data_IF_431559656328
#
_entry.id   IF_431559656328
#
_cell.length_a   1.000
_cell.length_b   1.000
_cell.length_c   1.000
_cell.angle_alpha   90.00
_cell.angle_beta   90.00
_cell.angle_gamma   90.00
#
_symmetry.space_group_name_H-M   'P 1'
#
loop_
_entity.id
_entity.type
_entity.pdbx_description
1 polymer ?
#
# COMPACT_ATOMS: atom_id res chain seq x y z
N UNK A 1 -34.26 0.42 -30.65
CA UNK A 1 -33.42 -0.66 -31.67
C UNK A 1 -32.02 -0.96 -30.70
N UNK A 2 -32.23 -1.75 -29.98
CA UNK A 2 -30.30 -1.56 -28.86
C UNK A 2 -29.76 -2.35 -29.60
N UNK A 3 -28.86 -1.64 -29.51
CA UNK A 3 -27.97 -2.61 -30.60
C UNK A 3 -27.15 -3.19 -29.86
N UNK A 4 -26.58 -4.39 -29.56
CA UNK A 4 -26.13 -5.23 -28.93
C UNK A 4 -24.55 -5.01 -29.16
N UNK A 5 -24.20 -4.09 -28.26
CA UNK A 5 -22.69 -3.99 -27.77
C UNK A 5 -21.81 -5.18 -27.66
N UNK A 6 -22.15 -5.87 -28.77
CA UNK A 6 -20.45 -6.77 -29.08
C UNK A 6 -19.67 -6.23 -29.52
N UNK A 7 -19.44 -4.63 -29.64
CA UNK A 7 -18.78 -4.56 -30.38
C UNK A 7 -17.54 -3.73 -28.72
N UNK A 8 -16.26 -4.39 -28.75
CA UNK A 8 -15.72 -4.27 -27.67
C UNK A 8 -14.81 -2.98 -27.79
N UNK A 9 -14.32 -2.27 -26.87
CA UNK A 9 -13.36 -1.32 -26.83
C UNK A 9 -12.21 -1.55 -28.06
N UNK A 10 -12.10 -0.95 -28.95
CA UNK A 10 -10.96 -1.62 -29.93
C UNK A 10 -9.95 -1.56 -28.92
N UNK A 11 -9.13 -2.48 -29.35
CA UNK A 11 -7.60 -2.82 -28.96
C UNK A 11 -6.46 -1.27 -28.99
N UNK A 12 -7.14 -1.17 -30.63
CA UNK A 12 -5.70 0.11 -31.05
C UNK A 12 -5.72 1.05 -30.37
N UNK A 13 -7.37 1.33 -30.37
CA UNK A 13 -7.88 2.79 -29.72
C UNK A 13 -7.19 2.58 -27.98
N UNK A 14 -7.47 1.76 -27.46
CA UNK A 14 -6.87 1.65 -26.10
C UNK A 14 -6.12 1.88 -25.91
N UNK A 15 -4.57 0.81 -26.87
CA UNK A 15 -3.13 0.90 -26.66
C UNK A 15 -2.97 2.49 -27.06
N UNK A 16 -3.83 2.98 -27.91
CA UNK A 16 -3.30 4.50 -28.73
C UNK A 16 -3.73 5.32 -27.91
N UNK A 17 -4.92 5.42 -26.74
CA UNK A 17 -4.79 6.38 -25.89
C UNK A 17 -3.76 5.95 -24.53
N UNK A 18 -3.79 4.54 -24.50
CA UNK A 18 -2.37 5.00 -23.19
C UNK A 18 -1.32 5.32 -23.34
N UNK A 19 -0.48 5.56 -24.64
CA UNK A 19 0.41 5.92 -24.99
C UNK A 19 -0.23 7.35 -24.89
N UNK A 20 -1.01 8.48 -25.82
CA UNK A 20 -1.13 9.65 -25.44
C UNK A 20 -1.01 10.21 -24.06
N UNK A 21 -2.00 9.33 -23.02
CA UNK A 21 -2.36 10.28 -21.87
C UNK A 21 -1.23 9.38 -20.96
N UNK A 22 -0.34 8.67 -21.08
CA UNK A 22 0.63 8.66 -20.61
C UNK A 22 0.61 6.60 -19.39
N UNK A 23 -0.78 6.61 -19.45
CA UNK A 23 -1.29 5.00 -19.25
C UNK A 23 -0.76 3.67 -19.38
N UNK A 24 0.93 3.81 -18.53
CA UNK A 24 1.75 2.58 -19.39
C UNK A 24 2.86 2.99 -18.38
N UNK A 25 2.93 1.30 -18.43
CA UNK A 25 4.34 0.83 -17.28
C UNK A 25 5.57 0.25 -18.06
N UNK A 26 6.91 0.45 -18.03
CA UNK A 26 8.08 0.45 -18.53
C UNK A 26 8.05 -1.02 -17.79
N UNK A 27 9.07 -1.76 -18.98
CA UNK A 27 9.49 -3.48 -18.51
C UNK A 27 10.58 -3.20 -19.27
N UNK A 28 11.69 -4.17 -18.70
CA UNK A 28 13.11 -4.89 -18.73
C UNK A 28 13.12 -5.77 -19.73
N UNK A 29 13.13 -5.63 -20.96
CA UNK A 29 13.28 -6.97 -21.88
C UNK A 29 14.53 -6.89 -22.18
N UNK A 30 15.14 -8.15 -21.84
CA UNK A 30 16.62 -8.10 -22.46
C UNK A 30 17.82 -7.10 -21.86
N UNK A 31 17.40 -6.18 -20.71
CA UNK A 31 18.59 -5.29 -20.49
C UNK A 31 18.11 -3.98 -21.63
N UNK A 32 17.02 -3.94 -22.36
CA UNK A 32 16.13 -2.71 -22.53
C UNK A 32 14.92 -2.68 -22.05
N UNK A 33 14.33 -0.77 -21.85
CA UNK A 33 14.04 -0.40 -20.85
C UNK A 33 12.75 -0.17 -22.22
N UNK A 34 11.35 -0.92 -22.14
CA UNK A 34 10.27 -0.12 -22.68
C UNK A 34 8.98 0.32 -22.02
N UNK A 35 8.13 1.29 -22.37
CA UNK A 35 7.37 2.08 -22.10
C UNK A 35 6.24 0.79 -22.61
N UNK A 36 5.28 0.20 -21.82
CA UNK A 36 4.06 -0.24 -22.44
C UNK A 36 2.91 0.03 -21.77
N UNK A 37 1.58 -0.29 -22.53
CA UNK A 37 0.27 0.30 -21.69
C UNK A 37 0.22 -0.51 -20.67
N UNK A 38 0.35 -0.01 -19.40
CA UNK A 38 -0.13 -0.66 -18.28
C UNK A 38 -1.43 -1.83 -18.66
N UNK A 39 -0.97 -2.66 -17.58
CA UNK A 39 -2.45 -3.61 -17.79
C UNK A 39 -3.47 -3.07 -16.83
N UNK A 40 -4.47 -3.49 -18.10
CA UNK A 40 -5.85 -2.36 -17.49
C UNK A 40 -6.76 -3.60 -17.71
N UNK A 41 -8.14 -3.16 -17.33
CA UNK A 41 -9.55 -3.85 -17.29
C UNK A 41 -9.96 -2.92 -18.81
N UNK A 42 -10.46 -3.50 -20.17
CA UNK A 42 -11.23 -2.59 -20.85
C UNK A 42 -12.10 -1.99 -20.51
N UNK A 43 -12.99 -2.75 -19.62
CA UNK A 43 -14.28 -2.59 -18.80
C UNK A 43 -14.68 -2.25 -16.99
N UNK A 44 -15.01 -1.18 -16.36
CA UNK A 44 -14.93 -1.53 -15.08
C UNK A 44 -15.61 -2.30 -14.71
N UNK A 45 -15.52 -3.01 -13.64
CA UNK A 45 -16.12 -4.11 -12.65
C UNK A 45 -17.31 -3.92 -12.58
N UNK A 46 -18.06 -4.51 -12.12
CA UNK A 46 -19.42 -4.29 -11.42
C UNK A 46 -19.36 -4.33 -9.74
N UNK A 47 -19.97 -3.28 -9.36
CA UNK A 47 -19.47 -2.73 -7.35
C UNK A 47 -21.27 -2.25 -6.99
N UNK A 48 -21.51 -2.98 -6.29
CA UNK A 48 -22.25 -2.26 -5.36
C UNK A 48 -22.71 -0.77 -4.56
N UNK A 49 -23.28 -0.39 -5.30
CA UNK A 49 -22.92 1.34 -4.56
C UNK A 49 -22.78 1.49 -3.29
N UNK A 50 -23.39 0.64 -2.56
CA UNK A 50 -23.52 0.43 -0.91
C UNK A 50 -22.25 0.33 -0.41
N UNK A 51 -21.59 -0.72 -1.04
CA UNK A 51 -20.38 -0.98 -0.69
C UNK A 51 -19.18 -0.21 -0.70
N UNK A 52 -19.34 0.93 -1.94
CA UNK A 52 -18.06 1.83 -2.64
C UNK A 52 -18.69 2.88 -1.47
N UNK A 53 -19.56 3.55 -1.02
CA UNK A 53 -20.32 4.41 -0.53
C UNK A 53 -19.59 4.34 1.08
N UNK A 54 -19.89 2.85 1.78
CA UNK A 54 -19.11 2.39 2.97
C UNK A 54 -17.60 2.67 2.65
N UNK A 55 -17.22 1.96 1.95
CA UNK A 55 -15.78 1.90 2.05
C UNK A 55 -14.58 3.58 2.54
N UNK A 56 -15.72 4.23 1.05
CA UNK A 56 -15.29 5.76 1.17
C UNK A 56 -15.21 6.89 2.38
N UNK A 57 -16.80 6.00 3.18
CA UNK A 57 -16.72 6.99 4.03
C UNK A 57 -16.06 5.94 5.45
N UNK A 58 -15.34 4.76 5.65
CA UNK A 58 -14.93 4.23 6.16
C UNK A 58 -13.22 4.71 6.47
N UNK A 59 -12.55 4.87 5.29
CA UNK A 59 -11.44 5.60 4.60
C UNK A 59 -10.61 6.21 6.22
N UNK A 60 -11.59 7.64 6.75
CA UNK A 60 -10.93 8.48 7.76
C UNK A 60 -10.90 7.95 8.79
N UNK A 61 -11.79 6.95 9.19
CA UNK A 61 -11.65 6.18 10.26
C UNK A 61 -10.02 5.65 10.48
N UNK A 62 -9.66 4.53 9.55
CA UNK A 62 -8.86 4.47 9.19
C UNK A 62 -7.29 5.22 9.11
N UNK A 63 -7.35 6.38 8.80
CA UNK A 63 -6.22 7.39 8.72
C UNK A 63 -6.87 7.86 10.24
N UNK A 64 -7.53 7.82 11.26
CA UNK A 64 -7.32 7.96 12.68
C UNK A 64 -6.74 6.95 12.90
N UNK A 65 -7.20 5.77 13.05
CA UNK A 65 -6.64 4.45 13.47
C UNK A 65 -5.41 4.48 13.56
N UNK A 66 -4.88 4.59 12.59
CA UNK A 66 -3.16 4.52 11.83
C UNK A 66 -2.37 5.73 12.97
N UNK A 67 -2.87 6.83 13.09
CA UNK A 67 -2.21 7.80 14.28
C UNK A 67 -2.28 7.71 15.48
N UNK A 68 -3.87 6.92 15.94
CA UNK A 68 -4.26 6.15 17.56
C UNK A 68 -2.96 4.94 17.50
N UNK A 69 -2.69 4.34 16.67
CA UNK A 69 -1.53 3.25 16.86
C UNK A 69 -0.32 4.14 17.26
N UNK A 70 0.17 5.10 16.15
CA UNK A 70 1.36 5.75 16.63
C UNK A 70 2.07 6.21 17.93
N UNK A 71 0.37 6.77 18.39
CA UNK A 71 0.61 7.31 19.67
C UNK A 71 0.87 6.48 20.54
N UNK A 72 0.14 5.38 20.14
CA UNK A 72 0.34 4.17 21.25
C UNK A 72 1.66 3.21 21.14
N UNK A 73 2.90 4.15 21.56
CA UNK A 73 4.08 3.65 21.62
C UNK A 73 4.54 2.08 21.98
N UNK A 74 4.20 2.10 23.25
CA UNK A 74 4.51 0.85 24.09
C UNK A 74 3.83 0.03 23.19
N UNK A 75 2.92 -0.41 22.82
CA UNK A 75 2.11 -1.08 22.44
C UNK A 75 2.42 -1.64 20.98
N UNK A 76 2.78 -0.63 20.08
CA UNK A 76 3.23 -0.91 18.86
C UNK A 76 4.37 -1.55 19.03
N UNK A 77 5.84 -1.19 19.92
CA UNK A 77 6.98 -1.80 19.97
C UNK A 77 7.07 -3.10 20.25
N UNK A 78 5.77 -3.56 21.47
CA UNK A 78 5.36 -4.49 21.87
C UNK A 78 5.14 -5.59 20.36
N UNK A 79 4.55 -5.09 19.42
CA UNK A 79 4.15 -5.97 18.84
C UNK A 79 5.63 -6.09 17.63
N UNK A 80 5.64 -5.44 17.55
CA UNK A 80 7.54 -5.51 16.60
C UNK A 80 8.18 -6.58 17.55
N UNK A 81 8.22 -6.07 18.29
CA UNK A 81 9.37 -7.26 19.23
C UNK A 81 8.90 -8.36 19.63
N UNK A 82 7.65 -9.06 18.78
CA UNK A 82 6.98 -10.09 19.13
C UNK A 82 7.04 -10.70 17.37
N UNK A 83 7.36 -10.10 16.64
CA UNK A 83 7.64 -10.20 15.33
C UNK A 83 9.12 -10.94 14.92
N UNK A 84 9.84 -11.90 14.71
CA UNK A 84 10.99 -12.92 14.32
C UNK A 84 11.12 -12.15 13.29
N UNK A 85 11.64 -11.52 12.46
CA UNK A 85 11.93 -11.08 11.11
C UNK A 85 12.72 -10.19 10.88
N UNK A 86 14.07 -10.26 10.28
CA UNK A 86 15.44 -9.24 10.37
C UNK A 86 15.01 -7.87 9.59
N UNK A 87 14.08 -8.00 8.62
CA UNK A 87 13.51 -6.78 8.12
C UNK A 87 12.76 -5.98 8.91
N UNK A 88 11.92 -6.39 10.08
CA UNK A 88 11.18 -5.62 10.97
C UNK A 88 12.06 -5.04 12.31
N UNK A 89 12.90 -6.13 12.30
CA UNK A 89 14.05 -6.03 13.74
C UNK A 89 14.76 -4.86 13.06
N UNK A 90 15.35 -4.61 12.00
CA UNK A 90 15.58 -3.57 11.38
C UNK A 90 15.32 -2.00 11.63
N UNK A 91 13.72 -2.06 10.55
CA UNK A 91 12.79 -1.14 10.67
C UNK A 91 12.45 -0.43 12.42
N UNK A 92 12.41 -1.03 13.09
CA UNK A 92 12.07 -0.65 14.76
C UNK A 92 13.38 -0.47 15.18
N UNK A 93 15.20 -1.24 14.74
CA UNK A 93 15.77 -0.56 15.78
C UNK A 93 16.05 1.41 14.90
N UNK A 94 15.41 1.68 14.03
CA UNK A 94 15.63 3.15 13.08
C UNK A 94 14.70 3.58 13.75
N UNK A 95 13.52 3.04 14.58
CA UNK A 95 11.97 3.79 15.28
C UNK A 95 12.54 4.34 16.50
N UNK A 96 13.55 3.40 17.16
CA UNK A 96 13.84 3.37 18.68
C UNK A 96 15.23 4.51 18.70
N UNK A 97 15.16 4.58 17.55
CA UNK A 97 16.75 5.75 17.18
C UNK A 97 16.43 6.67 17.10
N UNK A 98 15.08 7.49 16.47
CA UNK A 98 14.99 8.50 16.15
C UNK A 98 13.82 9.12 17.28
N UNK A 99 14.22 10.73 16.84
CA UNK A 99 12.94 11.54 17.77
C UNK A 99 11.69 11.15 17.16
N UNK A 100 10.52 11.30 17.89
CA UNK A 100 9.11 11.83 17.77
C UNK A 100 8.87 13.06 16.49
N UNK A 101 8.81 12.62 15.36
CA UNK A 101 8.06 13.78 14.53
C UNK A 101 7.28 14.64 14.90
N UNK A 102 7.31 16.22 14.43
CA UNK A 102 6.26 17.07 15.25
C UNK A 102 5.04 17.19 13.81
N UNK A 103 5.52 17.23 12.92
CA UNK A 103 4.78 17.13 11.50
C UNK A 103 4.91 15.39 11.37
N UNK A 104 3.53 15.08 10.67
CA UNK A 104 3.30 14.25 10.34
C UNK A 104 2.31 13.80 9.14
N UNK A 105 2.74 12.93 8.00
CA UNK A 105 1.45 13.06 6.89
C UNK A 105 1.72 11.29 5.82
N UNK A 106 0.39 10.95 6.29
CA UNK A 106 0.28 9.68 5.92
C UNK A 106 -0.85 9.52 4.28
N UNK A 107 0.03 8.42 3.90
CA UNK A 107 -0.78 8.81 2.55
C UNK A 107 -1.04 7.46 2.28
N UNK A 108 -2.39 6.99 2.99
CA UNK A 108 -2.91 5.42 3.04
C UNK A 108 -3.75 4.84 1.73
N UNK A 109 -3.82 3.51 1.82
CA UNK A 109 -4.83 3.14 1.03
C UNK A 109 -5.58 1.68 1.68
N UNK A 110 -6.77 1.44 1.67
CA UNK A 110 -6.99 0.58 2.15
C UNK A 110 -7.74 -0.51 1.03
N UNK A 111 -7.47 -2.01 1.45
CA UNK A 111 -7.40 -2.59 -0.11
C UNK A 111 -8.75 -3.32 0.45
N UNK A 112 -9.77 -3.74 -0.40
CA UNK A 112 -11.66 -4.39 -0.02
C UNK A 112 -11.41 -5.09 -0.80
N UNK A 113 -12.01 -6.19 -0.74
CA UNK A 113 -12.83 -7.28 -1.89
C UNK A 113 -14.18 -7.37 -1.12
N UNK A 114 -14.94 -7.77 -1.94
CA UNK A 114 -16.42 -8.25 -1.89
C UNK A 114 -16.29 -9.41 -1.42
N UNK A 115 -17.21 -9.91 -0.18
CA UNK A 115 -17.36 -11.15 0.35
C UNK A 115 -18.75 -11.85 0.27
N UNK A 116 -18.97 -13.22 -0.51
CA UNK A 116 -20.28 -14.05 -1.07
C UNK A 116 -19.93 -13.13 -2.50
N UNK A 117 -22.05 -13.10 -2.51
CA UNK A 117 -22.61 -12.94 -3.79
C UNK A 117 -22.91 -11.45 -3.95
N UNK A 118 -22.52 -10.79 -4.89
CA UNK A 118 -22.57 -9.76 -5.40
C UNK A 118 -24.05 -9.18 -4.60
N UNK A 119 -24.89 -9.10 -5.28
CA UNK A 119 -26.13 -8.37 -4.41
C UNK A 119 -26.18 -8.32 -3.31
N UNK A 120 -25.24 -9.21 -2.35
CA UNK A 120 -25.40 -9.28 -0.72
C UNK A 120 -23.99 -9.52 -0.36
N UNK A 121 -23.20 -8.67 -0.99
CA UNK A 121 -21.88 -8.94 -0.66
C UNK A 121 -21.54 -7.73 0.71
N UNK A 122 -20.74 -8.67 1.63
CA UNK A 122 -19.98 -7.90 2.64
C UNK A 122 -18.89 -7.40 2.30
N UNK A 123 -18.33 -6.16 1.97
CA UNK A 123 -17.28 -5.34 2.28
C UNK A 123 -16.02 -6.29 3.16
N UNK A 124 -14.97 -6.59 3.30
CA UNK A 124 -13.53 -7.10 3.74
C UNK A 124 -12.50 -6.33 3.24
N UNK A 125 -12.14 -5.65 4.39
CA UNK A 125 -10.55 -5.84 4.00
C UNK A 125 -9.75 -6.48 3.64
N UNK A 126 -8.81 -6.74 2.57
CA UNK A 126 -7.42 -7.23 2.63
C UNK A 126 -6.66 -6.72 3.20
N UNK A 127 -6.03 -5.08 3.52
CA UNK A 127 -5.14 -4.91 3.86
C UNK A 127 -5.16 -3.05 3.88
N UNK A 128 -4.28 -2.74 4.58
CA UNK A 128 -4.10 -1.42 5.07
C UNK A 128 -2.74 -1.07 4.63
N UNK A 129 -2.45 -0.28 3.41
CA UNK A 129 -1.12 0.00 2.95
C UNK A 129 -0.82 1.48 3.53
N UNK A 130 0.21 1.07 4.49
CA UNK A 130 0.83 2.76 4.97
C UNK A 130 1.75 3.28 4.10
N UNK A 131 2.78 2.56 3.43
CA UNK A 131 3.82 2.91 2.94
C UNK A 131 4.22 2.89 1.18
N UNK A 132 4.24 3.77 0.48
CA UNK A 132 4.44 3.07 -0.84
C UNK A 132 3.26 2.87 -1.97
N UNK A 133 1.76 3.18 -0.96
CA UNK A 133 0.49 3.31 -1.69
C UNK A 133 0.40 3.65 -3.71
N UNK A 134 0.53 2.68 -4.35
CA UNK A 134 0.55 3.10 -5.83
C UNK A 134 -0.53 3.16 -6.82
N UNK A 135 -0.43 3.42 -7.67
CA UNK A 135 -1.53 3.34 -8.62
C UNK A 135 -2.44 4.51 -8.37
N UNK A 136 -2.40 5.81 -8.13
CA UNK A 136 -2.99 7.09 -7.62
C UNK A 136 -3.32 7.54 -9.15
N UNK A 137 -2.19 8.15 -9.27
CA UNK A 137 -2.07 8.34 -11.08
C UNK A 137 -2.78 7.92 -12.32
N UNK A 138 -2.16 6.28 -12.59
CA UNK A 138 -2.87 5.59 -14.11
C UNK A 138 -4.18 5.22 -12.86
N UNK A 139 -4.48 4.87 -12.06
CA UNK A 139 -5.83 4.70 -11.76
C UNK A 139 -6.96 5.54 -11.66
N UNK A 140 -5.94 6.85 -12.20
CA UNK A 140 -7.12 8.30 -11.83
C UNK A 140 -6.96 8.61 -13.96
N UNK A 141 -6.14 7.82 -14.83
CA UNK A 141 -6.13 7.28 -16.25
C UNK A 141 -6.99 6.43 -16.95
N UNK A 142 -7.18 5.53 -16.04
CA UNK A 142 -7.88 4.22 -16.54
C UNK A 142 -9.27 4.87 -16.29
N UNK A 143 -9.96 5.14 -15.01
CA UNK A 143 -11.01 5.76 -15.31
C UNK A 143 -11.56 6.95 -16.00
N UNK A 144 -10.57 7.72 -16.63
CA UNK A 144 -10.56 9.07 -17.68
C UNK A 144 -10.89 7.69 -18.39
N UNK A 145 -9.91 7.05 -19.06
CA UNK A 145 -10.44 6.09 -20.17
C UNK A 145 -11.61 5.29 -20.47
N UNK A 146 -12.16 4.84 -19.15
CA UNK A 146 -13.43 4.39 -18.91
C UNK A 146 -14.70 5.13 -19.23
N UNK A 147 -14.40 6.61 -18.64
CA UNK A 147 -15.67 7.65 -19.03
C UNK A 147 -15.73 8.34 -20.43
N UNK A 148 -14.48 8.29 -21.29
CA UNK A 148 -14.72 8.56 -22.39
C UNK A 148 -14.91 7.35 -23.43
N UNK A 149 -15.20 6.50 -22.73
CA UNK A 149 -15.55 4.84 -23.53
C UNK A 149 -17.50 4.98 -22.99
N UNK A 150 -17.30 6.16 -22.13
CA UNK A 150 -19.22 5.87 -22.34
C UNK A 150 -19.71 5.21 -20.89
N UNK A 151 -18.85 4.63 -19.69
CA UNK A 151 -19.17 4.18 -18.69
C UNK A 151 -19.10 4.97 -17.94
N UNK A 152 -20.53 4.90 -16.74
CA UNK A 152 -21.01 5.62 -15.66
C UNK A 152 -20.31 5.07 -14.83
N UNK A 153 -19.17 5.52 -14.26
CA UNK A 153 -18.48 5.40 -13.58
C UNK A 153 -17.85 7.19 -12.41
N UNK A 154 -17.70 6.81 -11.19
CA UNK A 154 -16.94 8.42 -10.79
C UNK A 154 -15.46 8.74 -10.88
N UNK A 155 -15.66 9.97 -10.74
CA UNK A 155 -14.34 10.15 -11.40
C UNK A 155 -13.47 9.84 -10.35
N UNK A 156 -12.16 9.78 -10.67
CA UNK A 156 -10.90 9.57 -9.51
C UNK A 156 -10.55 10.68 -9.28
N UNK A 157 -10.18 10.84 -8.62
CA UNK A 157 -9.35 12.31 -8.01
C UNK A 157 -7.79 11.98 -7.25
N UNK A 158 -7.89 10.58 -6.86
CA UNK A 158 -6.60 10.05 -6.00
C UNK A 158 -5.20 11.02 -6.45
N UNK A 159 -5.00 10.58 -7.83
CA UNK A 159 -3.63 11.27 -7.95
C UNK A 159 -3.50 12.77 -7.89
N UNK A 160 -4.76 13.74 -8.20
CA UNK A 160 -4.72 14.93 -7.76
C UNK A 160 -4.59 15.50 -5.99
N UNK A 161 -5.24 14.63 -5.64
CA UNK A 161 -5.23 14.72 -4.10
C UNK A 161 -4.54 14.18 -3.41
N UNK A 162 -3.58 13.74 -3.86
CA UNK A 162 -2.14 12.95 -3.00
C UNK A 162 -1.13 14.00 -3.62
N UNK A 163 -1.27 14.31 -4.94
CA UNK A 163 -0.70 15.92 -5.35
C UNK A 163 -0.72 17.01 -4.35
N UNK A 164 -1.89 17.20 -3.99
CA UNK A 164 -2.08 18.52 -2.90
C UNK A 164 -1.67 18.21 -1.85
N UNK A 165 -2.11 17.36 -0.97
CA UNK A 165 -1.65 16.49 0.13
C UNK A 165 0.09 16.70 0.05
N UNK A 166 0.98 16.24 -0.78
CA UNK A 166 2.58 16.52 -0.81
C UNK A 166 2.68 17.79 -0.71
N UNK A 167 2.02 18.53 -1.61
CA UNK A 167 2.60 20.00 -1.35
C UNK A 167 1.88 20.67 0.06
N UNK A 168 1.01 20.45 0.29
CA UNK A 168 0.58 21.26 2.08
C UNK A 168 1.66 20.59 2.38
N UNK A 169 1.73 19.33 2.82
CA UNK A 169 2.95 18.86 3.79
C UNK A 169 4.31 19.32 3.60
N UNK A 170 4.82 19.90 2.31
CA UNK A 170 5.88 20.75 2.67
C UNK A 170 5.63 22.17 2.51
N UNK A 171 4.91 22.61 2.09
CA UNK A 171 4.45 24.10 2.92
C UNK A 171 4.31 24.34 4.22
N UNK A 172 3.71 23.12 5.08
CA UNK A 172 3.71 22.88 6.33
C UNK A 172 5.46 22.82 7.41
N UNK A 173 6.21 22.47 6.69
CA UNK A 173 7.45 22.13 7.07
C UNK A 173 8.29 23.77 6.69
N UNK A 174 7.95 24.41 5.64
CA UNK A 174 8.27 25.43 5.60
C UNK A 174 7.84 26.77 6.55
N UNK A 175 6.45 26.79 6.75
CA UNK A 175 6.02 27.48 7.78
C UNK A 175 6.44 27.09 9.47
N UNK A 176 6.37 25.96 9.55
CA UNK A 176 6.75 25.67 10.64
C UNK A 176 8.74 25.84 11.47
N UNK A 177 9.68 25.30 10.40
CA UNK A 177 10.77 25.63 10.26
C UNK A 177 11.68 27.03 9.64
N UNK A 178 10.33 27.81 9.19
CA UNK A 178 10.78 29.41 8.86
C UNK A 178 11.69 29.25 7.35
N UNK A 179 11.85 28.44 6.78
CA UNK A 179 11.99 27.97 5.83
C UNK A 179 11.18 28.75 4.47
N UNK A 180 12.12 29.07 3.68
CA UNK A 180 11.63 29.80 2.23
C UNK A 180 11.84 29.33 0.88
N UNK A 181 12.72 28.45 0.94
CA UNK A 181 13.26 27.32 -0.18
C UNK A 181 13.47 26.21 0.32
N UNK A 182 12.65 25.13 -0.24
CA UNK A 182 12.72 23.43 -0.44
C UNK A 182 12.14 22.81 -1.07
N UNK A 183 12.94 21.27 -0.73
CA UNK A 183 12.57 20.39 -1.88
C UNK A 183 12.05 19.62 -1.66
N UNK A 184 11.27 18.36 -1.81
CA UNK A 184 10.42 17.53 -1.63
C UNK A 184 11.43 16.20 -2.74
N UNK A 185 11.88 15.33 -1.55
CA UNK A 185 12.54 13.87 -2.67
C UNK A 185 11.44 12.80 -2.25
N UNK A 186 11.34 12.16 -3.94
CA UNK A 186 10.45 10.63 -4.02
C UNK A 186 11.45 9.50 -3.99
N UNK A 187 11.71 8.83 -2.95
CA UNK A 187 12.42 7.51 -2.49
C UNK A 187 12.21 6.69 -3.41
N UNK A 188 12.64 6.02 -4.35
CA UNK A 188 12.03 4.87 -5.66
C UNK A 188 13.25 3.89 -5.70
N UNK A 189 12.15 2.58 -6.05
CA UNK A 189 12.97 1.86 -6.58
C UNK A 189 14.26 2.04 -7.80
N UNK A 190 15.79 1.25 -7.34
CA UNK A 190 16.15 1.08 -8.86
C UNK A 190 15.48 0.79 -9.82
N UNK A 191 15.68 0.88 -11.14
CA UNK A 191 14.54 0.10 -12.38
C UNK A 191 13.23 0.44 -12.01
N UNK A 192 12.73 1.28 -11.67
CA UNK A 192 11.11 1.43 -11.24
C UNK A 192 10.29 0.86 -12.51
N UNK A 193 9.35 0.00 -12.52
CA UNK A 193 8.65 -0.76 -13.68
C UNK A 193 7.68 0.85 -13.78
N UNK A 194 6.64 1.25 -12.93
CA UNK A 194 5.63 2.14 -12.31
C UNK A 194 6.33 3.64 -12.50
N UNK A 195 6.48 4.22 -13.44
CA UNK A 195 7.27 5.60 -13.69
C UNK A 195 6.47 6.37 -13.98
N UNK A 196 5.31 5.97 -15.06
CA UNK A 196 4.54 7.05 -14.99
C UNK A 196 3.72 7.52 -14.12
N UNK A 197 2.95 6.70 -13.25
CA UNK A 197 2.51 6.89 -12.33
C UNK A 197 3.11 7.77 -11.42
N UNK A 198 4.50 7.82 -10.84
CA UNK A 198 5.22 8.52 -10.00
C UNK A 198 5.45 9.87 -10.63
N UNK A 199 5.83 9.94 -11.77
CA UNK A 199 5.97 11.27 -12.59
C UNK A 199 4.55 11.89 -12.93
N UNK A 200 3.63 11.46 -13.08
CA UNK A 200 2.10 11.96 -12.89
C UNK A 200 1.78 12.77 -11.45
N UNK A 201 2.17 12.05 -10.46
CA UNK A 201 2.28 13.01 -9.32
C UNK A 201 2.90 14.17 -9.12
N UNK A 202 4.43 13.90 -9.11
CA UNK A 202 5.31 14.95 -9.69
C UNK A 202 4.93 16.41 -10.30
N UNK A 203 4.38 15.71 -11.19
CA UNK A 203 3.75 16.91 -12.25
C UNK A 203 1.94 17.98 -11.84
N UNK A 204 1.53 16.70 -11.56
CA UNK A 204 0.81 17.20 -10.41
C UNK A 204 0.40 17.90 -9.43
N UNK A 205 1.69 18.11 -8.53
CA UNK A 205 2.42 18.45 -7.16
C UNK A 205 2.57 19.74 -7.57
N UNK A 206 3.09 20.31 -8.58
CA UNK A 206 3.73 21.47 -8.95
C UNK A 206 4.99 22.02 -8.46
N UNK A 207 5.19 21.25 -7.13
CA UNK A 207 6.82 21.12 -6.64
C UNK A 207 8.14 20.88 -6.84
N UNK A 208 9.27 21.27 -6.09
CA UNK A 208 10.76 20.78 -6.96
C UNK A 208 10.43 19.58 -5.90
N UNK A 209 10.52 18.24 -6.63
CA UNK A 209 10.81 16.93 -6.10
C UNK A 209 11.75 16.08 -7.42
N UNK A 210 12.19 15.52 -7.00
CA UNK A 210 13.30 14.26 -7.52
C UNK A 210 13.14 13.57 -7.15
N UNK A 211 13.86 12.69 -8.06
CA UNK A 211 13.12 10.91 -7.55
C UNK A 211 14.96 10.51 -7.09
N UNK A 212 14.79 9.62 -6.14
CA UNK A 212 15.81 9.64 -5.87
C UNK A 212 15.74 8.10 -5.26
N UNK A 213 17.45 6.94 -5.62
CA UNK A 213 16.88 5.81 -4.57
C UNK A 213 17.50 5.37 -2.99
N UNK A 214 17.26 4.84 -2.09
CA UNK A 214 17.91 5.05 -1.25
C UNK A 214 19.28 5.21 -0.99
N UNK A 215 20.39 4.59 -1.88
CA UNK A 215 21.60 4.63 -1.91
C UNK A 215 22.06 6.22 -2.33
N UNK A 216 21.55 6.58 -3.33
CA UNK A 216 21.33 8.29 -4.06
C UNK A 216 20.84 8.78 -3.02
N UNK A 217 20.22 8.73 -1.94
CA UNK A 217 19.68 9.76 -0.93
C UNK A 217 21.28 9.58 0.25
N UNK A 218 21.29 8.23 0.14
CA UNK A 218 22.61 8.47 1.36
C UNK A 218 24.23 8.57 0.86
N UNK A 219 24.04 9.05 -0.71
CA UNK A 219 25.66 9.32 -1.52
C UNK A 219 25.67 10.79 -1.38
N UNK A 220 24.57 11.57 -1.70
CA UNK A 220 23.82 12.95 -1.96
C UNK A 220 23.32 13.86 -1.23
N UNK A 221 22.60 13.38 0.13
CA UNK A 221 21.84 14.02 1.26
C UNK A 221 22.70 14.49 1.78
N UNK A 222 23.37 15.22 2.97
CA UNK A 222 23.79 15.90 3.79
C UNK A 222 22.57 15.73 5.42
N UNK A 223 22.86 16.05 6.59
CA UNK A 223 21.96 16.54 7.36
C UNK A 223 23.05 17.42 8.79
N UNK A 224 22.78 18.46 8.77
CA UNK A 224 23.13 19.55 9.78
C UNK A 224 22.09 20.42 10.68
N UNK A 225 22.17 20.14 12.07
CA UNK A 225 21.49 19.92 12.82
C UNK A 225 19.88 19.95 12.70
N UNK A 226 19.84 18.35 12.31
CA UNK A 226 18.69 17.57 11.46
C UNK A 226 17.87 18.05 10.58
N UNK A 227 18.58 19.50 10.15
CA UNK A 227 18.27 19.73 8.70
C UNK A 227 18.91 18.83 7.15
N UNK A 228 17.75 18.40 6.75
CA UNK A 228 18.48 17.68 5.55
C UNK A 228 18.47 18.33 4.47
N UNK A 229 20.09 18.21 3.50
CA UNK A 229 20.04 18.96 2.57
C UNK A 229 20.67 17.73 1.34
N UNK A 230 19.95 18.66 -0.39
CA UNK A 230 20.43 17.72 -1.46
C UNK A 230 21.18 19.32 -2.01
N UNK A 231 22.16 18.85 -2.23
CA UNK A 231 23.23 20.16 -3.07
C UNK A 231 22.85 21.68 -2.72
N UNK A 232 22.97 21.82 -1.17
CA UNK A 232 22.74 22.82 -0.63
C UNK A 232 21.61 23.34 -0.61
N UNK A 233 20.14 22.51 -0.93
CA UNK A 233 19.01 23.35 -1.25
C UNK A 233 18.52 22.20 0.09
N UNK A 234 17.14 22.76 0.82
CA UNK A 234 16.79 22.17 2.05
C UNK A 234 16.15 20.87 1.71
N UNK A 235 15.99 20.09 1.79
CA UNK A 235 14.84 18.85 1.79
C UNK A 235 13.71 18.91 2.73
N UNK A 236 12.95 19.29 2.42
CA UNK A 236 11.34 19.50 3.47
C UNK A 236 10.37 18.26 3.50
N UNK A 237 10.85 17.55 2.15
CA UNK A 237 9.70 16.77 2.77
C UNK A 237 10.53 15.14 1.90
N UNK A 238 10.16 13.83 2.74
CA UNK A 238 10.42 12.79 2.00
C UNK A 238 9.57 11.75 1.65
N UNK A 239 9.20 11.13 0.37
CA UNK A 239 7.84 10.55 -0.02
C UNK A 239 8.39 9.22 -0.55
N UNK A 240 7.82 8.34 0.52
CA UNK A 240 8.49 6.86 -0.01
C UNK A 240 7.46 5.96 -1.34
N UNK A 241 8.52 5.97 -2.20
CA UNK A 241 8.10 5.12 -3.35
C UNK A 241 8.76 3.59 -3.72
N UNK A 242 9.25 3.43 -1.94
CA UNK A 242 10.23 2.26 -2.02
C UNK A 242 10.39 2.18 -0.63
N UNK A 243 11.32 0.96 0.02
CA UNK A 243 11.90 0.97 1.44
C UNK A 243 11.20 0.31 2.14
N UNK A 244 10.17 -0.42 1.53
CA UNK A 244 8.78 -1.78 2.02
C UNK A 244 9.02 -2.92 2.25
N UNK A 245 10.24 -3.04 1.13
CA UNK A 245 10.69 -4.59 0.75
C UNK A 245 12.47 -4.88 1.38
N UNK A 246 12.69 -5.68 1.84
CA UNK A 246 14.00 -6.24 2.47
C UNK A 246 15.17 -6.08 0.79
N UNK A 247 14.46 -5.90 -0.14
CA UNK A 247 15.24 -5.77 -1.49
C UNK A 247 15.56 -4.05 -1.77
N UNK A 248 15.16 -3.28 -1.05
CA UNK A 248 15.35 -1.91 -1.52
C UNK A 248 16.09 -1.50 -0.89
N UNK A 249 17.15 -2.23 0.17
CA UNK A 249 18.04 -2.13 1.05
C UNK A 249 19.19 -2.87 0.68
N UNK A 250 19.68 -2.93 -0.85
CA UNK A 250 20.71 -3.56 -1.61
C UNK A 250 21.74 -3.50 -0.79
N UNK A 251 21.92 -2.78 -0.27
CA UNK A 251 23.38 -2.54 0.44
C UNK A 251 23.29 -1.86 1.66
N UNK A 252 24.45 -1.51 2.53
CA UNK A 252 24.21 -1.69 3.81
C UNK A 252 24.03 0.14 4.26
N UNK A 253 24.52 0.85 3.49
CA UNK A 253 23.99 2.23 3.12
C UNK A 253 22.94 2.65 3.50
N UNK A 254 22.25 1.92 3.04
CA UNK A 254 20.77 2.61 2.49
C UNK A 254 19.93 2.17 3.39
N UNK A 255 20.14 1.27 4.71
CA UNK A 255 20.00 1.81 6.60
C UNK A 255 20.23 2.71 6.89
N UNK A 256 21.48 3.26 7.06
CA UNK A 256 22.08 4.42 7.25
C UNK A 256 21.30 5.83 6.63
N UNK A 257 20.79 5.80 4.94
CA UNK A 257 20.13 6.84 4.35
C UNK A 257 18.85 6.63 5.22
N UNK A 258 18.34 5.93 5.24
CA UNK A 258 16.58 5.77 5.65
C UNK A 258 16.48 6.18 7.12
N UNK A 259 17.55 6.16 8.08
CA UNK A 259 18.07 6.13 9.54
C UNK A 259 18.11 7.67 9.38
N UNK A 260 18.95 8.45 8.14
CA UNK A 260 19.25 10.08 8.31
C UNK A 260 17.94 10.42 7.68
N UNK A 261 17.00 9.98 6.95
CA UNK A 261 15.61 10.95 6.91
C UNK A 261 14.73 11.02 7.98
N UNK A 262 15.04 9.70 8.39
CA UNK A 262 13.71 9.37 9.82
C UNK A 262 14.42 10.43 10.73
N UNK A 263 15.59 10.77 10.89
CA UNK A 263 16.49 11.94 12.05
C UNK A 263 16.17 13.06 11.50
N UNK A 264 15.73 13.52 10.31
CA UNK A 264 15.79 14.78 10.03
C UNK A 264 14.39 15.18 10.32
N UNK A 265 14.00 17.05 10.34
CA UNK A 265 12.89 17.38 10.39
C UNK A 265 11.83 17.62 9.39
N UNK A 266 12.56 16.58 7.88
CA UNK A 266 11.83 16.82 7.14
C UNK A 266 10.43 15.50 7.07
N UNK A 267 9.49 16.39 6.57
CA UNK A 267 7.76 15.65 6.60
C UNK A 267 8.26 14.25 5.84
N UNK A 268 8.22 13.41 6.67
CA UNK A 268 8.28 11.74 6.07
C UNK A 268 7.00 11.03 5.49
N UNK A 269 6.77 10.20 4.29
CA UNK A 269 5.19 10.14 3.84
C UNK A 269 5.62 8.78 3.75
N UNK A 270 5.65 7.53 4.72
CA UNK A 270 4.82 7.91 5.85
C UNK A 270 6.36 8.14 7.10
N UNK A 271 6.23 8.43 7.74
CA UNK A 271 7.06 8.21 9.14
C UNK A 271 7.73 6.33 9.49
N UNK A 272 8.93 6.35 10.03
CA UNK A 272 8.97 4.66 10.34
C UNK A 272 7.63 4.39 11.11
N UNK A 273 7.55 5.02 12.23
CA UNK A 273 6.39 4.66 12.95
C UNK A 273 5.06 4.15 12.06
N UNK A 274 4.37 5.07 11.26
CA UNK A 274 3.49 4.90 10.84
C UNK A 274 3.69 3.32 9.49
N UNK A 275 4.98 3.38 9.10
CA UNK A 275 5.24 2.40 8.17
C UNK A 275 5.11 1.19 9.25
N UNK A 276 5.63 1.04 10.37
CA UNK A 276 5.36 -0.31 11.35
C UNK A 276 3.59 -0.34 11.29
N UNK A 277 2.97 0.43 11.51
CA UNK A 277 1.54 0.54 12.00
C UNK A 277 0.73 -0.03 10.59
N UNK A 278 1.41 -0.29 9.68
CA UNK A 278 0.68 -1.23 8.04
C UNK A 278 1.48 -2.70 8.25
N UNK A 279 2.34 -2.88 9.10
CA UNK A 279 2.67 -4.72 9.30
C UNK A 279 1.22 -5.75 9.40
N UNK A 280 1.51 -6.59 8.82
CA UNK A 280 -0.06 -8.15 9.10
C UNK A 280 -0.36 -8.10 10.71
N UNK A 281 0.86 -7.95 11.24
CA UNK A 281 0.41 -8.32 12.54
C UNK A 281 -0.15 -7.40 13.26
N UNK A 282 0.03 -6.22 13.10
CA UNK A 282 -0.83 -5.24 13.70
C UNK A 282 -2.26 -5.54 13.48
N UNK A 283 -2.57 -5.32 11.75
CA UNK A 283 -3.82 -5.80 11.19
C UNK A 283 -4.33 -7.16 12.21
N UNK A 284 -3.82 -8.11 12.28
CA UNK A 284 -3.83 -9.32 12.90
C UNK A 284 -4.49 -8.75 14.48
N UNK A 285 -3.65 -7.97 15.50
CA UNK A 285 -4.43 -7.82 16.75
C UNK A 285 -5.31 -6.88 16.86
N UNK A 286 -5.39 -6.27 15.69
CA UNK A 286 -6.56 -5.33 15.69
C UNK A 286 -7.80 -5.65 15.30
N UNK A 287 -7.81 -7.01 14.85
CA UNK A 287 -8.72 -7.35 14.72
C UNK A 287 -9.64 -7.75 16.06
N UNK A 288 -9.39 -8.08 17.13
CA UNK A 288 -9.67 -8.29 19.03
C UNK A 288 -10.20 -7.22 18.77
N UNK A 289 -11.39 -7.65 19.40
CA UNK A 289 -12.37 -6.17 19.82
C UNK A 289 -12.16 -5.59 20.39
N UNK A 290 -11.73 -5.89 21.75
CA UNK A 290 -11.10 -5.63 22.78
C UNK A 290 -9.71 -4.60 22.93
N UNK A 291 -8.90 -4.79 21.71
CA UNK A 291 -7.80 -4.39 21.20
C UNK A 291 -8.00 -3.27 20.58
N UNK A 292 -8.86 -3.20 19.26
CA UNK A 292 -9.56 -2.28 18.54
C UNK A 292 -10.60 -1.17 19.41
N UNK A 293 -11.23 -1.66 20.69
CA UNK A 293 -11.58 -0.45 21.31
C UNK A 293 -11.02 0.40 22.42
N UNK A 294 -9.54 -0.13 22.39
CA UNK A 294 -8.34 1.39 22.97
C UNK A 294 -8.06 2.32 21.95
N UNK A 295 -8.04 2.07 20.63
CA UNK A 295 -7.72 2.90 19.66
C UNK A 295 -9.30 3.80 19.07
N UNK A 296 -10.11 2.50 18.82
CA UNK A 296 -11.26 3.48 18.30
C UNK A 296 -12.74 2.97 19.41
N UNK A 297 -13.07 3.89 19.96
CA UNK A 297 -14.13 3.93 21.26
C UNK A 297 -15.37 3.54 20.45
N UNK A 298 -16.01 4.84 19.66
CA UNK A 298 -17.08 4.60 19.39
C UNK A 298 -17.06 4.24 17.51
N UNK A 299 -16.20 4.12 17.23
CA UNK A 299 -16.16 3.87 15.66
C UNK A 299 -15.14 2.08 15.48
N UNK A 300 -15.00 1.59 16.46
CA UNK A 300 -14.38 0.28 16.13
C UNK A 300 -15.18 -0.77 15.61
N UNK A 301 -17.11 -0.72 16.08
CA UNK A 301 -17.39 -1.70 15.61
C UNK A 301 -17.63 -1.55 13.43
N UNK A 302 -17.57 -0.05 13.42
CA UNK A 302 -17.58 0.21 12.06
C UNK A 302 -16.44 -0.58 11.05
N UNK A 303 -15.26 -0.25 11.79
CA UNK A 303 -13.92 -0.96 11.32
C UNK A 303 -13.95 -2.34 11.55
N UNK A 304 -14.38 -2.89 12.57
CA UNK A 304 -14.63 -4.45 12.57
C UNK A 304 -15.62 -5.28 11.90
N UNK A 305 -16.46 -4.44 11.24
CA UNK A 305 -17.59 -5.04 10.40
C UNK A 305 -16.61 -5.25 8.96
N UNK A 306 -16.06 -4.56 8.79
CA UNK A 306 -14.36 -4.85 7.58
C UNK A 306 -13.77 -6.24 7.83
N UNK A 307 -13.54 -6.54 8.74
CA UNK A 307 -12.11 -7.64 9.02
C UNK A 307 -12.58 -9.03 8.96
N UNK A 308 -11.73 -9.52 7.84
CA UNK A 308 -12.29 -11.04 8.32
C UNK A 308 -11.42 -11.95 9.28
N UNK A 309 -12.00 -13.15 9.97
CA UNK A 309 -11.09 -13.98 10.68
C UNK A 309 -10.28 -13.79 10.53
N UNK A 310 -8.84 -13.87 11.64
CA UNK A 310 -7.59 -13.77 11.39
C UNK A 310 -7.10 -14.36 12.81
N UNK A 311 -6.51 -15.27 12.45
CA UNK A 311 -5.53 -16.40 13.78
C UNK A 311 -4.53 -16.20 13.80
N UNK A 312 -3.48 -16.34 15.20
CA UNK A 312 -2.79 -16.53 15.69
C UNK A 312 -2.15 -18.05 15.35
N UNK A 313 -0.85 -17.94 15.53
CA UNK A 313 0.03 -19.19 15.23
C UNK A 313 1.09 -18.87 16.38
N UNK A 314 1.16 -18.63 17.56
CA UNK A 314 1.75 -18.88 18.89
C UNK A 314 2.16 -19.71 19.01
N UNK A 315 3.32 -20.08 19.46
CA UNK A 315 3.71 -21.57 20.06
C UNK A 315 3.17 -21.96 21.53
N UNK A 316 2.10 -21.56 21.46
CA UNK A 316 0.99 -21.98 22.67
C UNK A 316 0.00 -22.99 22.11
N UNK A 317 -0.90 -23.25 23.24
CA UNK A 317 -1.86 -24.32 22.99
C UNK A 317 -3.12 -23.36 21.96
N UNK A 318 -3.64 -22.20 22.11
CA UNK A 318 -4.42 -21.52 20.95
C UNK A 318 -3.72 -21.34 19.86
N UNK A 319 -2.32 -21.67 19.62
CA UNK A 319 -1.77 -21.43 18.29
C UNK A 319 -1.77 -22.75 17.80
N UNK A 320 -1.15 -23.45 18.24
CA UNK A 320 -1.44 -25.24 18.09
C UNK A 320 -3.12 -25.54 17.45
N UNK A 321 -4.54 -25.11 18.11
CA UNK A 321 -5.57 -25.41 18.06
C UNK A 321 -5.94 -24.47 16.59
N UNK A 322 -5.54 -23.10 16.32
CA UNK A 322 -5.93 -22.60 15.06
C UNK A 322 -4.86 -23.66 13.63
N UNK A 323 -3.71 -23.83 14.05
CA UNK A 323 -3.20 -24.99 13.40
C UNK A 323 -3.63 -25.68 12.72
N UNK A 324 -4.74 -26.73 13.76
CA UNK A 324 -5.35 -27.39 13.21
C UNK A 324 -6.19 -27.07 12.65
N UNK A 325 -7.30 -26.02 12.96
CA UNK A 325 -8.13 -25.33 12.17
C UNK A 325 -7.77 -25.52 11.14
N UNK A 326 -7.09 -24.55 10.38
CA UNK A 326 -6.39 -24.19 9.35
C UNK A 326 -6.22 -25.49 8.48
N UNK A 327 -5.08 -26.65 9.26
CA UNK A 327 -5.29 -27.77 8.40
C UNK A 327 -6.25 -28.74 7.84
N UNK A 328 -7.67 -27.92 8.79
CA UNK A 328 -9.00 -29.44 8.51
C UNK A 328 -9.86 -29.03 7.62
N UNK A 329 -9.21 -27.42 6.81
CA UNK A 329 -9.80 -26.84 5.87
C UNK A 329 -9.33 -25.84 5.15
N UNK A 330 -8.04 -26.21 4.35
CA UNK A 330 -6.33 -25.20 3.73
C UNK A 330 -7.13 -24.01 2.78
N UNK A 331 -7.90 -24.71 2.20
CA UNK A 331 -8.21 -23.58 1.33
C UNK A 331 -9.28 -22.71 1.64
N UNK A 332 -9.76 -22.38 2.80
CA UNK A 332 -10.30 -21.36 3.28
C UNK A 332 -9.18 -20.20 3.80
N UNK A 333 -8.26 -20.85 4.12
CA UNK A 333 -7.66 -19.72 4.57
C UNK A 333 -6.27 -19.44 4.18
N UNK A 334 -5.68 -18.13 4.25
CA UNK A 334 -4.22 -17.86 3.35
C UNK A 334 -3.38 -17.44 4.60
N UNK A 335 -1.58 -17.69 4.02
CA UNK A 335 -0.99 -16.93 5.14
C UNK A 335 -0.31 -16.21 4.58
N UNK A 336 -0.13 -14.91 5.10
CA UNK A 336 0.42 -14.00 5.15
C UNK A 336 1.92 -13.95 5.57
N UNK A 337 3.03 -13.77 5.15
CA UNK A 337 4.16 -13.13 6.05
C UNK A 337 4.23 -11.43 6.24
N UNK A 338 5.11 -10.73 7.12
CA UNK A 338 5.35 -9.64 6.76
C UNK A 338 5.90 -8.51 5.96
N UNK A 339 5.33 -8.71 4.78
CA UNK A 339 6.18 -8.01 3.40
C UNK A 339 4.95 -7.67 2.90
N UNK A 340 5.28 -6.50 1.87
CA UNK A 340 4.15 -5.47 1.21
C UNK A 340 4.68 -6.12 -0.53
N UNK A 341 4.06 -5.38 -1.16
CA UNK A 341 4.49 -5.43 -2.86
C UNK A 341 3.88 -6.37 -3.27
N UNK A 342 3.06 -7.45 -2.64
CA UNK A 342 1.85 -8.57 -3.68
C UNK A 342 3.05 -9.76 -3.65
N UNK A 343 2.30 -10.81 -4.22
CA UNK A 343 3.16 -12.30 -4.21
C UNK A 343 3.60 -12.79 -3.50
N UNK A 344 3.26 -12.43 -2.16
CA UNK A 344 3.99 -13.34 -0.87
C UNK A 344 3.30 -14.44 -0.08
N UNK A 345 1.55 -14.03 -0.49
CA UNK A 345 0.69 -15.22 0.01
C UNK A 345 0.69 -16.60 -0.42
N UNK A 346 0.49 -17.39 0.58
CA UNK A 346 0.66 -18.57 0.45
C UNK A 346 -0.90 -19.49 0.89
N UNK A 347 -0.93 -20.43 0.55
CA UNK A 347 -2.09 -21.07 -0.36
C UNK A 347 -2.04 -22.78 0.17
N UNK A 348 -3.19 -23.54 0.03
CA UNK A 348 -3.49 -24.27 0.18
C UNK A 348 -2.23 -25.62 0.06
N UNK A 349 -1.73 -26.29 -0.76
CA UNK A 349 -0.62 -27.53 -0.53
C UNK A 349 0.64 -26.74 0.15
N UNK A 350 1.00 -25.24 -0.04
CA UNK A 350 2.00 -24.63 0.70
C UNK A 350 1.84 -23.91 1.90
N UNK A 351 0.71 -23.72 2.07
CA UNK A 351 0.14 -23.42 3.51
C UNK A 351 0.50 -24.86 4.01
N UNK A 352 -0.07 -25.58 4.01
CA UNK A 352 0.00 -27.08 4.77
C UNK A 352 1.22 -27.28 5.09
N UNK A 353 2.17 -27.27 4.08
CA UNK A 353 3.36 -27.49 4.24
C UNK A 353 4.08 -26.78 5.65
N UNK A 354 4.07 -25.27 5.28
CA UNK A 354 4.22 -24.30 6.29
C UNK A 354 3.66 -24.44 7.86
N UNK A 355 2.19 -25.02 7.28
CA UNK A 355 1.78 -25.45 9.24
C UNK A 355 2.30 -26.67 9.78
N UNK A 356 2.90 -27.46 9.13
CA UNK A 356 3.16 -28.73 9.55
C UNK A 356 5.25 -29.12 9.56
N UNK A 357 5.71 -27.15 9.38
CA UNK A 357 7.36 -27.65 9.70
C UNK A 357 7.50 -26.99 11.11
N UNK A 358 7.80 -28.37 11.61
CA UNK A 358 8.32 -28.32 12.52
C UNK A 358 9.50 -27.26 13.59
N UNK A 359 9.91 -26.57 12.69
CA UNK A 359 10.37 -24.75 13.03
C UNK A 359 8.69 -24.01 13.38
N UNK A 360 8.55 -23.57 14.93
CA UNK A 360 7.85 -22.38 14.91
C UNK A 360 8.22 -21.06 14.79
N UNK A 361 9.66 -20.80 14.77
CA UNK A 361 9.85 -19.72 14.04
C UNK A 361 8.97 -19.22 12.73
N UNK A 362 9.19 -20.42 11.76
CA UNK A 362 8.85 -20.00 10.16
C UNK A 362 7.17 -20.06 10.30
N UNK A 363 6.50 -20.44 11.51
CA UNK A 363 5.15 -19.99 11.75
C UNK A 363 4.58 -18.92 12.22
N UNK A 364 5.59 -18.39 13.33
CA UNK A 364 4.90 -16.96 13.75
C UNK A 364 5.13 -16.06 13.00
N UNK A 365 6.58 -16.17 11.90
CA UNK A 365 6.57 -15.23 11.04
C UNK A 365 5.28 -15.05 9.68
N UNK A 366 4.61 -15.49 10.20
CA UNK A 366 2.71 -15.10 9.24
C UNK A 366 1.35 -15.08 10.47
N UNK A 367 0.71 -13.99 9.47
CA UNK A 367 -0.07 -14.39 10.09
C UNK A 367 -1.42 -15.14 9.02
N UNK A 368 -2.32 -15.83 9.95
CA UNK A 368 -3.47 -16.35 9.06
C UNK A 368 -4.53 -15.28 9.12
N UNK A 369 -5.39 -15.74 8.00
CA UNK A 369 -6.25 -15.11 7.19
C UNK A 369 -7.26 -15.80 6.79
N UNK A 370 -8.82 -15.70 7.05
CA UNK A 370 -9.56 -16.32 6.12
C UNK A 370 -9.70 -15.80 4.95
N UNK A 371 -10.05 -16.27 3.93
CA UNK A 371 -9.42 -16.28 2.18
C UNK A 371 -11.22 -15.50 2.21
N UNK A 372 -11.13 -14.13 1.45
CA UNK A 372 -12.19 -13.67 1.10
C UNK A 372 -12.71 -14.25 -0.08
N UNK A 373 -13.98 -15.14 0.14
CA UNK A 373 -15.01 -15.50 -1.56
C UNK A 373 -15.10 -14.41 -2.24
N UNK A 374 -14.55 -13.56 -3.23
CA UNK A 374 -14.87 -12.84 -3.76
C UNK A 374 -15.72 -13.13 -5.30
N UNK A 375 -16.84 -12.65 -5.32
CA UNK A 375 -17.73 -12.75 -6.80
C UNK A 375 -16.71 -12.88 -7.98
N UNK A 376 -16.88 -13.32 -8.90
CA UNK A 376 -16.01 -13.39 -10.14
C UNK A 376 -16.95 -13.26 -11.56
N UNK A 377 -16.46 -12.20 -11.98
CA UNK A 377 -16.87 -11.72 -13.33
C UNK A 377 -16.31 -11.11 -14.43
N UNK A 378 -17.15 -12.05 -15.69
CA UNK A 378 -16.14 -11.94 -16.94
C UNK A 378 -15.39 -10.44 -17.31
N UNK A 379 -13.98 -10.50 -17.50
CA UNK A 379 -13.24 -9.24 -17.70
C UNK A 379 -12.73 -9.58 -19.14
N UNK A 380 -11.94 -8.13 -19.48
CA UNK A 380 -11.72 -7.98 -20.91
C UNK A 380 -10.13 -7.03 -20.50
N UNK A 381 -8.98 -8.17 -20.32
CA UNK A 381 -8.12 -7.64 -19.89
C UNK A 381 -6.97 -7.32 -21.24
N UNK A 382 -6.79 -6.29 -21.28
CA UNK A 382 -5.32 -5.72 -22.14
C UNK A 382 -4.38 -5.62 -21.25
N UNK A 383 -3.29 -6.47 -22.00
CA UNK A 383 -1.91 -6.22 -21.08
C UNK A 383 -0.90 -6.42 -22.29
N UNK A 384 -0.13 -7.91 -22.86
CA UNK A 384 0.51 -7.42 -23.90
C UNK A 384 -0.16 -8.01 -24.85
N UNK A 385 -1.92 -8.94 -24.99
CA UNK A 385 -2.86 -9.33 -25.92
C UNK A 385 -4.26 -8.92 -24.54
N UNK A 386 -5.19 -8.53 -25.74
CA UNK A 386 -6.64 -9.58 -24.88
C UNK A 386 -6.52 -10.51 -23.94
N UNK A 387 -7.00 -10.65 -22.89
CA UNK A 387 -7.57 -11.61 -21.95
C UNK A 387 -9.02 -11.52 -21.98
N UNK A 388 -9.62 -12.67 -22.15
CA UNK A 388 -11.40 -12.53 -21.66
C UNK A 388 -11.26 -13.94 -20.72
N UNK A 389 -11.53 -13.68 -19.52
CA UNK A 389 -11.13 -14.61 -18.42
C UNK A 389 -11.98 -13.94 -17.57
N UNK A 390 -12.76 -14.54 -16.33
CA UNK A 390 -13.35 -14.26 -15.24
C UNK A 390 -12.28 -13.58 -14.71
N UNK A 391 -12.57 -12.21 -13.69
CA UNK A 391 -11.46 -11.85 -12.95
C UNK A 391 -12.64 -11.49 -11.73
N UNK A 392 -11.65 -10.88 -10.64
CA UNK A 392 -12.04 -10.70 -9.51
C UNK A 392 -11.59 -9.29 -8.84
N UNK A 393 -11.90 -8.53 -8.77
CA UNK A 393 -11.93 -6.92 -7.97
C UNK A 393 -11.50 -6.71 -6.46
N UNK A 394 -10.36 -5.79 -6.33
CA UNK A 394 -10.15 -5.15 -5.16
C UNK A 394 -10.07 -4.08 -5.26
N UNK A 395 -11.53 -3.23 -4.37
CA UNK A 395 -11.31 -1.81 -4.35
C UNK A 395 -10.21 -1.33 -3.57
N UNK A 396 -9.80 -0.01 -4.01
CA UNK A 396 -8.99 0.72 -2.96
C UNK A 396 -9.30 1.99 -2.97
N UNK A 397 -9.49 2.70 -1.84
CA UNK A 397 -9.54 3.97 -1.18
C UNK A 397 -8.66 4.73 -0.23
#
# INVERSE_FOLDING_TARGET
MHVHLDEGIDEDAARAWAFEHGLTMRRNVNGSWSSMPAPISLRPASWPRFAFEKAVAIQPYFNRLVLEIVNEHVWLEGICNAIRDDFVERLCKIWKECPTQKLRLGLFRSDYMLHGKLEQAELKQVELNTIAASFSHLSQLTCDLHRENSFDIPANTAGGDIAVAIRDGLELFKNEYGITEAMAIMVVQPEEGNLHDQEGIIKQSGISMVRLTLEEVGQHCTTQDGVMMLNGVVVGLVYYRSGYSPSDYVHSHCWTARLMVERSSAVKIPDIAMHLAGLKKVQQELACPTVLSKFMRTDGDLLASTFMELLHLEDNESGRHNAERVLSEPDRWIAKPQREGGGHNIFGSELVKLLSDADPVRRTAHIIMEKIDAPSEPSILLRDKIWREPGVSELDI
#
